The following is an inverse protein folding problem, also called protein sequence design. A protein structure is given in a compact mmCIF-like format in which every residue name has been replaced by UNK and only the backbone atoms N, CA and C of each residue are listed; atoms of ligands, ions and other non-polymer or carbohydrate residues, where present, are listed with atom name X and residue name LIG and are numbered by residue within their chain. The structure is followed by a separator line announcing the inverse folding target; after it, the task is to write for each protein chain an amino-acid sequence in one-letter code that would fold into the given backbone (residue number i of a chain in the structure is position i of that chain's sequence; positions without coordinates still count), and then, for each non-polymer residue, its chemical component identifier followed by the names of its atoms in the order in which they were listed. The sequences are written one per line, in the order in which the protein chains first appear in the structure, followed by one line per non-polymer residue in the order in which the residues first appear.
data_IF_952153929544
#
_entry.id   IF_952153929544
#
_cell.length_a   1.000
_cell.length_b   1.000
_cell.length_c   1.000
_cell.angle_alpha   90.00
_cell.angle_beta   90.00
_cell.angle_gamma   90.00
#
_symmetry.space_group_name_H-M   'P 1'
#
loop_
_entity.id
_entity.type
_entity.pdbx_description
1 polymer ?
#
# COMPACT_ATOMS: atom_id res chain seq x y z
N UNK A 1 -2.56 -13.56 -7.62
CA UNK A 1 -3.36 -12.43 -9.01
C UNK A 1 -3.37 -11.31 -8.09
N UNK A 2 -2.57 -11.00 -7.14
CA UNK A 2 -1.93 -9.66 -6.70
C UNK A 2 -1.16 -8.58 -7.48
N UNK A 3 -0.90 -7.45 -7.21
CA UNK A 3 -0.20 -6.58 -8.30
C UNK A 3 1.24 -7.13 -8.55
N UNK A 4 2.17 -7.44 -7.72
CA UNK A 4 3.14 -8.81 -8.47
C UNK A 4 2.81 -9.92 -9.34
N UNK A 5 2.42 -10.74 -9.17
CA UNK A 5 1.63 -11.53 -9.95
C UNK A 5 1.25 -10.94 -11.33
N UNK A 6 0.54 -10.43 -11.66
CA UNK A 6 -0.37 -9.26 -12.39
C UNK A 6 0.59 -8.81 -13.63
N UNK A 7 1.62 -7.93 -12.58
CA UNK A 7 2.79 -7.88 -13.29
C UNK A 7 3.80 -8.15 -13.75
N UNK A 8 3.93 -9.65 -13.57
CA UNK A 8 4.86 -10.35 -14.11
C UNK A 8 3.73 -10.87 -15.28
N UNK A 9 2.92 -11.02 -14.98
CA UNK A 9 2.30 -11.98 -16.05
C UNK A 9 2.25 -10.68 -17.45
N UNK A 10 1.96 -9.37 -17.15
CA UNK A 10 1.65 -8.56 -17.80
C UNK A 10 3.07 -8.50 -18.71
N UNK A 11 3.97 -8.42 -18.02
CA UNK A 11 5.28 -8.30 -18.68
C UNK A 11 6.07 -9.77 -19.78
N UNK A 12 5.63 -11.00 -18.81
CA UNK A 12 5.39 -12.13 -19.71
C UNK A 12 4.80 -11.72 -21.46
N UNK A 13 3.30 -11.24 -21.04
CA UNK A 13 2.88 -11.07 -22.72
C UNK A 13 3.26 -10.17 -23.44
N UNK A 14 3.90 -8.89 -22.59
CA UNK A 14 4.85 -8.14 -23.37
C UNK A 14 5.82 -8.19 -24.18
N UNK A 15 6.68 -9.36 -23.73
CA UNK A 15 7.65 -9.74 -24.00
C UNK A 15 6.97 -11.45 -25.18
N UNK A 16 5.85 -11.42 -25.70
CA UNK A 16 5.38 -12.46 -26.34
C UNK A 16 5.33 -14.10 -25.95
N UNK A 17 5.54 -13.92 -24.73
CA UNK A 17 5.51 -15.39 -24.00
C UNK A 17 4.31 -15.50 -23.29
N UNK A 18 3.52 -16.38 -23.95
CA UNK A 18 2.26 -17.01 -23.87
C UNK A 18 1.99 -18.39 -22.89
N UNK A 19 2.93 -18.96 -22.47
CA UNK A 19 2.88 -20.51 -21.76
C UNK A 19 2.99 -20.15 -20.23
N UNK A 20 2.17 -20.04 -19.69
CA UNK A 20 1.94 -19.63 -18.44
C UNK A 20 0.81 -19.78 -17.83
N UNK A 21 -0.04 -19.82 -16.61
CA UNK A 21 -1.03 -19.83 -15.95
C UNK A 21 -0.09 -19.06 -14.61
N UNK A 22 -1.26 -18.05 -14.48
CA UNK A 22 -1.35 -17.28 -12.65
C UNK A 22 -2.33 -17.89 -12.40
N UNK A 23 -2.17 -18.37 -11.11
CA UNK A 23 -3.23 -18.81 -9.92
C UNK A 23 -3.43 -18.41 -9.02
N UNK A 24 -4.99 -17.99 -8.72
CA UNK A 24 -5.29 -17.24 -7.87
C UNK A 24 -6.45 -17.95 -6.89
N UNK A 25 -6.58 -17.55 -5.10
CA UNK A 25 -6.92 -18.18 -4.28
C UNK A 25 -9.01 -17.84 -4.87
N UNK A 26 -8.74 -16.70 -4.61
CA UNK A 26 -10.00 -15.97 -4.59
C UNK A 26 -10.83 -15.83 -6.18
N UNK A 27 -12.06 -15.91 -5.65
CA UNK A 27 -12.70 -15.20 -7.21
C UNK A 27 -12.39 -14.06 -7.96
N UNK A 28 -11.97 -13.31 -7.23
CA UNK A 28 -11.57 -12.11 -7.51
C UNK A 28 -9.78 -12.12 -7.08
N UNK A 29 -9.67 -10.96 -8.21
CA UNK A 29 -7.93 -11.41 -8.29
C UNK A 29 -7.88 -9.72 -7.87
N UNK A 30 -6.53 -9.22 -7.22
CA UNK A 30 -6.30 -7.75 -6.51
C UNK A 30 -5.61 -7.89 -5.82
N UNK A 31 -5.33 -8.39 -4.51
CA UNK A 31 -4.64 -8.86 -3.41
C UNK A 31 -5.34 -7.77 -2.45
N UNK A 32 -4.49 -6.72 -1.93
CA UNK A 32 -4.58 -5.61 -1.78
C UNK A 32 -5.24 -4.35 -2.62
N UNK A 33 -5.30 -4.72 -4.00
CA UNK A 33 -5.67 -3.85 -4.94
C UNK A 33 -6.98 -4.50 -5.11
N UNK A 34 -7.86 -4.97 -4.69
CA UNK A 34 -9.16 -5.45 -4.83
C UNK A 34 -10.28 -3.91 -5.18
N UNK A 35 -11.38 -4.65 -5.23
CA UNK A 35 -12.34 -3.06 -5.35
C UNK A 35 -13.44 -3.95 -5.34
N UNK A 36 -14.58 -2.91 -4.68
CA UNK A 36 -15.78 -3.46 -4.69
C UNK A 36 -16.63 -2.51 -5.59
N UNK A 37 -18.38 -2.65 -5.54
CA UNK A 37 -19.06 -2.08 -6.30
C UNK A 37 -20.40 -1.71 -5.67
N UNK A 38 -21.26 -0.59 -5.75
CA UNK A 38 -22.35 -1.00 -5.40
C UNK A 38 -23.69 0.07 -6.64
N UNK A 39 -24.90 0.58 -6.37
CA UNK A 39 -25.48 1.29 -7.32
C UNK A 39 -25.05 2.60 -7.47
N UNK A 40 -23.93 3.06 -6.34
CA UNK A 40 -23.66 4.53 -6.58
C UNK A 40 -22.39 4.84 -7.04
N UNK A 41 -21.14 3.41 -7.11
CA UNK A 41 -19.71 3.88 -7.50
C UNK A 41 -19.33 2.29 -7.00
N UNK A 42 -17.90 2.37 -7.47
CA UNK A 42 -16.84 1.72 -7.54
C UNK A 42 -16.62 2.26 -5.89
N UNK A 43 -15.72 1.58 -5.42
CA UNK A 43 -14.68 1.91 -4.36
C UNK A 43 -13.73 0.74 -4.27
N UNK A 44 -12.80 1.21 -3.36
CA UNK A 44 -11.25 0.62 -3.18
C UNK A 44 -11.97 -0.54 -1.79
N UNK A 45 -11.00 -1.78 -1.79
CA UNK A 45 -11.19 -2.66 -0.36
C UNK A 45 -9.67 -2.27 -0.01
N UNK A 46 -8.64 -2.15 -0.47
CA UNK A 46 -7.72 -1.34 0.46
C UNK A 46 -6.83 -0.52 0.10
N UNK A 47 -5.87 -0.53 -0.77
CA UNK A 47 -5.10 0.11 -2.04
C UNK A 47 -5.62 1.08 -2.65
N UNK A 48 -5.67 2.79 -2.36
CA UNK A 48 -6.77 3.28 -3.16
C UNK A 48 -5.91 4.12 -4.12
N UNK A 49 -4.65 4.34 -4.10
CA UNK A 49 -3.64 5.45 -4.71
C UNK A 49 -2.47 4.93 -5.24
N UNK A 50 -2.07 5.62 -5.86
CA UNK A 50 -0.39 5.52 -6.54
C UNK A 50 0.28 6.73 -6.83
N UNK A 51 1.10 7.50 -5.84
CA UNK A 51 1.86 8.63 -5.69
C UNK A 51 2.35 8.20 -7.22
N UNK A 52 2.48 9.89 -7.99
CA UNK A 52 3.02 9.94 -9.25
C UNK A 52 4.26 9.55 -9.69
N UNK A 53 4.55 8.45 -10.58
CA UNK A 53 6.14 7.88 -10.36
C UNK A 53 6.99 8.73 -10.74
N UNK A 54 7.93 8.83 -10.03
CA UNK A 54 9.39 9.35 -10.23
C UNK A 54 10.31 8.81 -11.17
N UNK A 55 11.07 9.42 -12.22
CA UNK A 55 12.15 9.11 -12.88
C UNK A 55 12.53 7.79 -12.99
N UNK A 56 12.85 7.45 -11.69
CA UNK A 56 13.40 5.50 -11.60
C UNK A 56 12.52 4.50 -11.46
N UNK A 57 11.37 5.12 -11.41
CA UNK A 57 10.03 4.11 -11.58
C UNK A 57 9.73 3.64 -12.80
N UNK A 58 10.88 3.50 -13.77
CA UNK A 58 10.63 3.03 -15.15
C UNK A 58 9.74 2.14 -15.13
N UNK A 59 9.09 0.80 -14.66
CA UNK A 59 8.56 -0.21 -14.95
C UNK A 59 7.02 0.52 -14.57
N UNK A 60 6.29 1.21 -13.63
CA UNK A 60 5.51 1.64 -13.43
C UNK A 60 5.19 2.37 -14.19
N UNK A 61 6.11 3.34 -14.66
CA UNK A 61 5.68 4.61 -16.01
C UNK A 61 5.80 3.82 -17.27
N UNK A 62 6.65 2.74 -17.46
CA UNK A 62 5.86 1.60 -18.85
C UNK A 62 4.67 1.11 -18.49
N UNK A 63 4.07 0.59 -17.55
CA UNK A 63 2.93 -0.19 -17.32
C UNK A 63 1.60 1.57 -17.54
N UNK A 64 1.99 2.80 -16.89
CA UNK A 64 0.71 3.31 -17.35
C UNK A 64 1.29 4.02 -18.63
N UNK A 65 1.97 4.20 -19.41
CA UNK A 65 2.25 4.38 -20.36
C UNK A 65 1.06 3.38 -21.44
N UNK A 66 1.28 2.16 -21.09
CA UNK A 66 0.31 1.15 -21.63
C UNK A 66 -0.81 1.34 -21.19
N UNK A 67 -1.17 1.77 -20.26
CA UNK A 67 -2.90 2.28 -19.90
C UNK A 67 -2.84 3.09 -20.18
N UNK A 68 -2.42 4.41 -20.76
CA UNK A 68 -3.02 5.64 -20.89
C UNK A 68 -3.25 6.26 -19.99
N UNK A 69 -2.37 6.02 -19.04
CA UNK A 69 -2.44 7.46 -17.64
C UNK A 69 -1.27 7.86 -18.14
N UNK A 70 0.12 7.78 -18.64
CA UNK A 70 0.80 8.56 -19.36
C UNK A 70 1.24 8.64 -20.42
N UNK A 71 1.35 9.91 -21.22
CA UNK A 71 1.12 10.24 -23.02
C UNK A 71 2.09 11.38 -22.82
N UNK A 72 3.09 11.07 -23.57
CA UNK A 72 4.18 12.18 -24.53
C UNK A 72 4.60 12.51 -23.19
N UNK A 73 4.88 11.92 -22.07
CA UNK A 73 5.47 11.92 -20.60
C UNK A 73 4.87 12.73 -19.55
N UNK A 74 3.71 13.18 -20.01
CA UNK A 74 2.32 14.25 -19.29
C UNK A 74 1.73 13.04 -18.48
N UNK A 75 1.14 13.30 -17.20
CA UNK A 75 0.35 12.15 -16.62
C UNK A 75 -1.38 13.24 -16.74
N UNK A 76 -1.93 12.02 -17.34
CA UNK A 76 -3.68 12.27 -17.77
C UNK A 76 -4.42 12.85 -16.45
N UNK A 77 -4.61 14.18 -15.94
CA UNK A 77 -5.13 15.02 -15.27
C UNK A 77 -6.30 14.57 -14.14
N UNK A 78 -7.20 13.27 -15.68
CA UNK A 78 -8.20 13.29 -15.18
C UNK A 78 -8.07 11.83 -14.21
N UNK A 79 -6.93 11.34 -13.95
CA UNK A 79 -6.58 10.12 -13.06
C UNK A 79 -5.80 11.24 -11.93
N UNK A 80 -5.52 11.98 -11.75
CA UNK A 80 -4.58 12.72 -10.55
C UNK A 80 -5.98 12.94 -9.59
N UNK A 81 -5.80 13.40 -7.95
CA UNK A 81 -6.71 13.29 -7.00
C UNK A 81 -7.31 14.69 -7.64
N UNK A 82 -8.82 15.02 -7.18
CA UNK A 82 -9.14 16.37 -7.80
C UNK A 82 -8.90 17.44 -6.38
N UNK A 83 -9.09 18.24 -6.84
CA UNK A 83 -9.10 19.66 -5.05
C UNK A 83 -10.33 19.58 -5.05
N UNK A 84 -10.49 20.08 -3.64
CA UNK A 84 -9.45 19.66 -2.64
C UNK A 84 -8.89 18.35 -2.41
N UNK A 85 -7.65 18.05 -1.82
CA UNK A 85 -7.22 16.59 -2.11
C UNK A 85 -7.14 15.90 -0.59
N UNK A 86 -6.56 16.84 0.15
CA UNK A 86 -6.42 16.41 1.49
C UNK A 86 -7.20 17.59 2.65
N UNK A 87 -7.67 16.82 3.48
CA UNK A 87 -7.95 17.64 4.74
C UNK A 87 -7.86 17.17 6.20
N UNK A 88 -7.75 17.79 6.77
CA UNK A 88 -7.23 17.78 8.70
C UNK A 88 -8.06 18.42 9.65
N UNK A 89 -8.99 17.42 10.28
CA UNK A 89 -9.84 17.84 11.62
C UNK A 89 -8.74 18.38 12.77
N UNK A 90 -8.51 19.10 12.85
CA UNK A 90 -7.86 19.71 14.22
C UNK A 90 -8.36 20.76 15.21
N UNK A 91 -8.19 20.58 16.24
CA UNK A 91 -8.44 21.53 17.63
C UNK A 91 -10.06 22.08 16.96
N UNK A 92 -11.16 21.30 16.98
CA UNK A 92 -12.60 21.82 16.23
C UNK A 92 -13.08 22.23 15.01
N UNK A 93 -11.83 22.29 13.99
CA UNK A 93 -11.51 22.86 12.94
C UNK A 93 -11.05 21.90 11.94
N UNK A 94 -11.65 22.67 10.58
CA UNK A 94 -10.74 22.05 9.10
C UNK A 94 -9.96 23.00 8.88
N UNK A 95 -9.05 22.41 7.86
CA UNK A 95 -7.74 22.95 7.45
C UNK A 95 -7.27 22.07 5.96
N UNK A 96 -7.09 22.76 4.81
CA UNK A 96 -6.72 22.05 3.60
C UNK A 96 -5.46 21.06 3.82
N UNK A 97 -5.56 20.14 3.35
CA UNK A 97 -3.87 19.11 3.93
C UNK A 97 -3.62 18.35 4.91
N UNK A 98 -3.11 17.44 4.77
CA UNK A 98 -2.96 16.48 6.43
C UNK A 98 -1.71 17.50 7.06
N UNK A 99 -0.62 18.23 6.70
CA UNK A 99 0.20 18.61 7.30
C UNK A 99 -0.69 19.29 8.38
N UNK A 100 -0.19 19.34 9.82
CA UNK A 100 -0.21 20.18 10.71
C UNK A 100 -0.29 22.14 10.02
N UNK A 101 -1.19 22.61 10.00
CA UNK A 101 -0.85 24.37 9.61
C UNK A 101 -0.92 25.26 11.46
N UNK A 102 -2.82 24.73 11.44
CA UNK A 102 -3.49 25.13 12.74
C UNK A 102 -2.80 24.90 14.07
N UNK A 103 -2.64 26.22 15.07
CA UNK A 103 -2.01 25.75 16.17
C UNK A 103 -0.79 25.66 16.13
N UNK A 104 0.57 26.03 15.42
CA UNK A 104 1.69 25.68 15.42
C UNK A 104 2.32 26.49 16.75
N UNK A 105 3.05 26.88 17.04
CA UNK A 105 3.79 28.04 17.93
C UNK A 105 5.39 28.09 16.44
N UNK A 106 5.67 29.32 17.22
CA UNK A 106 7.05 29.08 16.01
C UNK A 106 8.21 28.30 16.15
N UNK A 107 8.39 27.56 17.28
CA UNK A 107 8.93 26.71 17.77
C UNK A 107 8.47 25.39 16.70
N UNK A 108 7.65 25.37 16.86
CA UNK A 108 6.49 23.65 16.19
C UNK A 108 7.41 24.15 14.22
N UNK A 109 7.12 25.63 13.65
CA UNK A 109 7.49 25.84 12.42
C UNK A 109 8.74 25.71 12.17
N UNK A 110 9.80 26.01 13.21
CA UNK A 110 11.16 25.83 12.76
C UNK A 110 11.40 24.57 12.97
N UNK A 111 10.74 23.62 13.62
CA UNK A 111 10.90 22.24 13.20
C UNK A 111 10.40 21.38 12.23
N UNK A 112 9.34 21.70 11.63
CA UNK A 112 8.81 21.59 10.61
C UNK A 112 9.39 21.99 9.62
N UNK A 113 10.45 23.34 9.18
CA UNK A 113 11.20 23.48 8.41
C UNK A 113 12.37 22.87 8.48
N UNK A 114 12.64 22.63 9.43
CA UNK A 114 14.30 21.92 9.77
C UNK A 114 14.26 20.30 9.27
N UNK A 115 13.23 19.82 9.66
CA UNK A 115 13.13 18.38 9.05
C UNK A 115 12.91 18.33 7.45
N UNK A 116 12.13 18.94 6.87
CA UNK A 116 11.52 19.24 5.17
C UNK A 116 13.23 19.29 4.75
N UNK A 117 14.25 20.46 5.33
CA UNK A 117 15.12 20.71 4.99
C UNK A 117 16.16 19.53 5.04
N UNK A 118 16.38 18.47 6.08
CA UNK A 118 16.61 17.15 5.96
C UNK A 118 15.84 15.91 5.12
N UNK A 119 15.43 16.10 5.11
CA UNK A 119 14.28 15.00 3.82
C UNK A 119 15.01 15.98 2.84
N UNK A 120 15.16 17.37 1.82
CA UNK A 120 15.85 17.60 1.10
C UNK A 120 17.35 17.21 0.63
N UNK A 121 17.73 16.88 1.66
CA UNK A 121 18.89 16.84 1.93
C UNK A 121 19.33 14.95 1.57
N UNK A 122 18.41 14.39 2.40
CA UNK A 122 18.43 12.56 1.95
C UNK A 122 18.18 12.20 0.65
N UNK A 123 16.92 13.29 0.17
CA UNK A 123 16.15 12.93 -1.07
C UNK A 123 17.57 13.49 -2.08
N UNK A 124 18.18 14.35 -2.20
CA UNK A 124 19.54 14.54 -2.78
C UNK A 124 20.68 13.91 -2.87
N UNK A 125 20.73 12.94 -2.04
CA UNK A 125 21.67 12.18 -1.77
C UNK A 125 21.03 10.95 -3.40
N UNK A 126 20.28 10.47 -3.71
CA UNK A 126 19.86 9.89 -5.07
C UNK A 126 20.11 8.11 -3.65
N UNK A 127 19.76 8.03 -2.57
CA UNK A 127 19.52 6.73 -2.03
C UNK A 127 18.36 5.98 -1.39
N UNK A 128 17.20 7.07 -1.46
CA UNK A 128 16.19 7.14 -1.22
C UNK A 128 15.42 6.73 -2.46
N UNK A 129 14.74 5.66 -2.74
CA UNK A 129 14.17 5.96 -4.04
C UNK A 129 13.32 4.89 -3.99
N UNK A 130 11.91 4.96 -5.15
CA UNK A 130 11.20 4.00 -5.17
C UNK A 130 11.71 3.87 -6.70
N UNK A 131 11.43 2.78 -6.98
CA UNK A 131 11.65 1.16 -6.46
C UNK A 131 13.23 1.60 -5.20
N UNK A 132 13.31 1.15 -4.22
CA UNK A 132 14.11 1.01 -2.93
C UNK A 132 15.61 0.35 -3.53
N UNK A 133 15.43 -1.14 -4.07
CA UNK A 133 16.76 -1.98 -4.66
C UNK A 133 17.26 -0.45 -5.37
N UNK A 134 16.93 -0.08 -6.42
CA UNK A 134 17.98 1.16 -7.06
C UNK A 134 18.58 2.18 -6.17
N UNK A 135 18.38 2.77 -5.24
CA UNK A 135 18.85 3.62 -3.99
C UNK A 135 19.25 2.65 -2.74
N UNK A 136 19.46 1.42 -2.83
CA UNK A 136 19.75 0.86 -1.27
C UNK A 136 21.49 1.09 -1.28
N UNK A 137 21.49 1.83 -0.05
CA UNK A 137 22.83 1.92 -0.25
C UNK A 137 23.75 1.95 1.24
N UNK A 138 24.69 1.15 1.47
CA UNK A 138 25.09 0.95 3.08
C UNK A 138 25.39 2.09 3.56
N UNK A 139 25.62 3.14 3.36
CA UNK A 139 26.01 4.82 3.60
C UNK A 139 24.89 4.56 4.40
N UNK A 140 23.76 4.66 4.52
CA UNK A 140 22.72 4.36 5.68
C UNK A 140 22.33 3.55 6.14
N UNK A 141 23.17 2.75 6.39
CA UNK A 141 22.24 1.02 6.85
C UNK A 141 22.04 1.54 8.66
N UNK A 142 22.78 2.47 9.07
CA UNK A 142 22.75 2.76 10.74
C UNK A 142 21.91 3.42 11.07
N UNK A 143 20.92 3.86 9.89
CA UNK A 143 19.55 4.51 9.96
C UNK A 143 18.64 3.47 10.61
N UNK A 144 18.70 1.69 9.65
CA UNK A 144 18.02 0.61 9.31
C UNK A 144 18.35 0.37 11.46
N UNK A 145 18.42 0.90 12.20
CA UNK A 145 19.06 0.27 13.30
C UNK A 145 18.40 1.03 14.62
N UNK A 146 18.10 1.98 14.53
CA UNK A 146 17.12 2.70 15.30
C UNK A 146 15.52 2.57 14.43
N UNK A 147 14.70 3.06 15.69
CA UNK A 147 12.94 3.46 15.32
C UNK A 147 13.19 5.33 14.83
N UNK A 148 12.38 5.38 14.10
CA UNK A 148 12.39 6.67 13.77
C UNK A 148 11.56 7.99 14.47
N UNK A 149 11.21 7.18 15.53
CA UNK A 149 10.95 8.44 16.86
C UNK A 149 12.26 8.44 17.29
N UNK A 150 13.12 7.38 17.98
CA UNK A 150 14.55 7.43 18.21
C UNK A 150 15.39 8.43 17.22
N UNK A 151 15.52 8.44 16.11
CA UNK A 151 15.93 9.02 15.37
C UNK A 151 15.34 10.66 15.34
N UNK A 152 14.50 10.80 15.24
CA UNK A 152 13.68 12.16 16.09
C UNK A 152 14.33 13.00 17.07
N UNK A 153 14.26 12.31 18.13
CA UNK A 153 15.00 12.60 19.57
C UNK A 153 15.87 12.85 19.10
N UNK A 154 17.16 11.80 18.70
CA UNK A 154 18.64 12.47 18.47
C UNK A 154 18.49 13.55 17.27
N UNK A 155 17.95 13.85 16.88
CA UNK A 155 17.55 15.09 15.92
C UNK A 155 17.16 16.24 16.99
N UNK A 156 17.04 16.52 17.35
CA UNK A 156 16.24 17.13 18.58
C UNK A 156 15.15 18.21 18.21
N UNK A 157 14.28 16.73 17.70
CA UNK A 157 12.78 17.19 16.92
C UNK A 157 11.45 16.99 18.54
N UNK A 158 11.10 18.11 19.23
CA UNK A 158 10.09 17.98 20.15
C UNK A 158 8.62 18.11 20.26
N UNK A 159 8.29 18.76 19.07
CA UNK A 159 6.65 19.03 18.92
C UNK A 159 5.97 18.02 18.81
N UNK A 160 4.91 18.42 19.65
CA UNK A 160 3.68 17.16 19.40
C UNK A 160 3.39 17.22 18.09
N UNK A 161 2.90 18.44 17.23
CA UNK A 161 2.31 17.90 15.93
C UNK A 161 3.16 17.51 14.78
N UNK A 162 4.34 17.57 14.81
CA UNK A 162 5.18 16.98 14.34
C UNK A 162 5.81 15.78 14.57
N UNK A 163 5.30 15.13 15.37
CA UNK A 163 5.50 13.42 16.04
C UNK A 163 4.35 12.67 15.33
N UNK A 164 3.23 13.50 15.70
CA UNK A 164 1.86 13.65 15.25
C UNK A 164 1.99 13.40 13.65
N UNK A 165 2.40 14.43 12.83
CA UNK A 165 2.07 13.85 11.68
C UNK A 165 3.42 12.55 10.82
N UNK A 166 4.08 12.57 12.03
CA UNK A 166 4.81 11.60 11.04
C UNK A 166 4.55 10.20 11.69
N UNK A 167 4.27 10.01 12.94
CA UNK A 167 3.53 8.54 13.11
C UNK A 167 2.01 8.46 12.25
N UNK A 168 1.06 9.32 12.28
CA UNK A 168 0.19 9.08 10.81
C UNK A 168 1.39 8.99 9.85
N UNK A 169 2.06 9.32 9.23
CA UNK A 169 2.61 8.59 7.79
C UNK A 169 3.16 7.06 8.02
N UNK A 170 3.72 6.90 9.09
CA UNK A 170 4.12 5.35 9.38
C UNK A 170 3.20 4.61 9.57
N UNK A 171 1.94 5.09 10.29
CA UNK A 171 0.31 4.20 10.11
C UNK A 171 -0.14 4.07 8.74
N UNK A 172 0.20 5.39 7.88
CA UNK A 172 -0.66 5.10 6.49
C UNK A 172 0.35 4.37 5.91
N UNK A 173 1.52 4.45 5.45
CA UNK A 173 2.33 3.59 4.62
C UNK A 173 3.05 2.20 5.11
N UNK A 174 2.59 2.14 6.39
CA UNK A 174 3.37 0.99 6.91
C UNK A 174 2.65 0.04 7.55
N UNK A 175 1.76 0.98 8.52
CA UNK A 175 0.68 0.38 9.16
C UNK A 175 1.67 -0.09 10.74
N UNK A 176 2.54 0.34 11.12
CA UNK A 176 3.39 0.73 12.23
C UNK A 176 3.40 2.43 12.97
N UNK A 177 3.72 2.04 14.00
CA UNK A 177 3.74 3.65 14.60
C UNK A 177 5.33 3.84 14.22
N UNK A 178 5.93 5.18 14.33
CA UNK A 178 7.21 5.75 14.13
C UNK A 178 8.25 5.17 15.00
N UNK A 179 7.56 4.63 16.47
CA UNK A 179 8.26 3.88 16.93
C UNK A 179 8.59 2.02 16.93
N UNK A 180 8.41 2.19 16.06
CA UNK A 180 8.40 0.80 15.56
C UNK A 180 8.75 0.11 13.69
N UNK A 181 8.74 1.59 13.85
CA UNK A 181 9.40 1.78 12.02
C UNK A 181 11.17 1.88 12.06
N UNK A 182 11.54 1.82 11.46
CA UNK A 182 13.00 1.96 10.66
C UNK A 182 12.83 3.28 10.61
N UNK A 183 14.04 4.63 11.27
CA UNK A 183 14.49 5.51 10.88
C UNK A 183 14.74 5.57 9.01
N UNK A 184 15.45 4.54 8.64
CA UNK A 184 15.74 4.41 7.16
C UNK A 184 14.41 4.42 6.47
N UNK A 185 13.08 3.84 6.77
CA UNK A 185 11.86 3.77 6.11
C UNK A 185 11.34 4.85 6.46
N UNK A 186 11.21 5.84 7.36
CA UNK A 186 10.93 6.59 7.86
C UNK A 186 11.13 7.97 6.81
N UNK A 187 12.32 8.03 7.14
CA UNK A 187 12.79 8.91 6.05
C UNK A 187 13.05 8.83 4.69
N UNK A 188 12.67 7.19 4.38
CA UNK A 188 12.62 6.93 2.86
C UNK A 188 10.77 7.60 2.56
N UNK A 189 10.29 7.85 2.91
CA UNK A 189 8.83 8.39 2.90
C UNK A 189 8.79 9.06 2.46
N UNK A 190 9.68 10.11 3.45
CA UNK A 190 9.27 11.79 2.78
C UNK A 190 10.71 11.94 1.71
N UNK A 191 11.53 11.41 1.82
CA UNK A 191 12.46 11.82 0.84
C UNK A 191 12.60 10.99 -0.69
N UNK A 192 11.77 10.05 -0.68
CA UNK A 192 11.96 8.83 -1.93
C UNK A 192 11.00 9.83 -2.95
N UNK A 193 9.81 11.08 -2.66
CA UNK A 193 8.96 11.05 -3.61
C UNK A 193 9.59 12.85 -4.14
N UNK A 194 8.83 13.40 -5.06
CA UNK A 194 9.37 14.48 -5.74
C UNK A 194 8.36 15.70 -5.26
N UNK A 195 8.67 17.00 -4.65
CA UNK A 195 8.63 18.07 -4.07
C UNK A 195 7.41 18.32 -4.61
N UNK A 196 7.47 18.61 -5.98
CA UNK A 196 6.21 18.93 -6.93
C UNK A 196 5.25 18.08 -7.68
N UNK A 197 4.60 17.37 -6.50
CA UNK A 197 3.94 16.58 -6.96
C UNK A 197 2.68 17.13 -6.99
N UNK A 198 1.89 17.28 -7.99
CA UNK A 198 0.17 17.31 -8.37
C UNK A 198 -0.69 16.78 -7.54
N UNK A 199 -0.55 15.59 -7.24
CA UNK A 199 -1.34 14.98 -5.87
C UNK A 199 -0.95 13.52 -6.42
N UNK A 200 -1.80 12.35 -5.92
CA UNK A 200 -1.34 11.11 -6.12
C UNK A 200 -2.61 10.23 -7.64
N UNK A 201 -2.43 9.61 -8.11
CA UNK A 201 -3.18 9.04 -8.94
C UNK A 201 -4.33 7.86 -8.58
N UNK A 202 -5.53 8.39 -8.61
CA UNK A 202 -6.33 7.67 -8.05
C UNK A 202 -7.99 7.40 -8.99
N UNK A 203 -8.43 6.34 -9.06
CA UNK A 203 -9.70 5.82 -9.50
C UNK A 203 -10.79 6.04 -8.10
N UNK A 204 -12.03 5.84 -8.71
CA UNK A 204 -13.38 5.36 -7.42
C UNK A 204 -13.48 4.33 -6.94
N UNK A 205 -12.61 3.04 -7.81
CA UNK A 205 -11.91 1.71 -7.26
C UNK A 205 -10.58 2.01 -6.95
N UNK A 206 -9.88 2.87 -6.32
CA UNK A 206 -8.85 2.90 -6.11
C UNK A 206 -7.92 2.42 -7.37
N UNK A 207 -7.04 1.09 -6.75
CA UNK A 207 -5.75 0.38 -7.58
C UNK A 207 -6.59 -0.42 -8.02
N UNK A 208 -7.88 -0.94 -7.91
CA UNK A 208 -8.78 -2.11 -8.51
C UNK A 208 -8.95 -1.64 -10.03
N UNK A 209 -8.66 -0.46 -10.21
CA UNK A 209 -8.80 0.14 -11.84
C UNK A 209 -7.28 -0.60 -12.62
N UNK A 210 -6.31 -0.19 -11.96
CA UNK A 210 -4.91 -0.54 -12.27
C UNK A 210 -5.10 -2.39 -12.75
N UNK A 211 -5.92 -2.99 -11.39
CA UNK A 211 -5.89 -4.43 -11.23
C UNK A 211 -7.02 -4.68 -12.48
N UNK A 212 -7.77 -4.30 -12.73
CA UNK A 212 -8.92 -4.56 -13.97
C UNK A 212 -8.30 -4.84 -15.61
N UNK A 213 -7.49 -3.38 -15.28
CA UNK A 213 -6.44 -2.96 -16.88
C UNK A 213 -5.42 -4.27 -17.03
N UNK A 214 -4.87 -4.74 -15.92
CA UNK A 214 -4.07 -5.60 -15.88
C UNK A 214 -4.77 -7.16 -16.46
N UNK A 215 -5.82 -7.33 -15.61
CA UNK A 215 -6.33 -8.84 -15.49
C UNK A 215 -6.88 -8.68 -17.67
N UNK A 216 -7.76 -7.33 -18.21
CA UNK A 216 -7.96 -7.35 -19.45
C UNK A 216 -6.46 -7.97 -20.19
N UNK A 217 -5.35 -7.62 -20.16
CA UNK A 217 -3.88 -8.14 -20.47
C UNK A 217 -3.30 -9.22 -20.31
N UNK A 218 -3.75 -9.91 -19.19
CA UNK A 218 -3.31 -10.99 -18.96
C UNK A 218 -4.20 -12.26 -19.22
N UNK A 219 -5.48 -12.00 -19.66
CA UNK A 219 -6.30 -12.64 -20.34
C UNK A 219 -6.67 -14.13 -19.84
N UNK A 220 -6.95 -14.92 -20.80
CA UNK A 220 -7.08 -16.75 -20.94
C UNK A 220 -6.39 -17.42 -19.57
N UNK A 221 -4.65 -16.20 -19.06
CA UNK A 221 -3.55 -17.07 -18.25
C UNK A 221 -4.35 -16.99 -17.02
N UNK A 222 -4.80 -16.19 -16.68
CA UNK A 222 -5.38 -16.61 -15.17
C UNK A 222 -6.39 -17.86 -14.80
N UNK A 223 -6.27 -18.01 -13.63
CA UNK A 223 -7.10 -18.74 -13.09
C UNK A 223 -7.55 -19.19 -11.67
N UNK A 224 -8.44 -18.34 -11.69
CA UNK A 224 -9.19 -18.16 -10.49
C UNK A 224 -9.28 -19.18 -9.27
N UNK A 225 -10.38 -19.11 -8.06
CA UNK A 225 -10.27 -20.21 -7.19
C UNK A 225 -9.57 -21.00 -7.08
N UNK A 226 -7.98 -21.14 -7.23
CA UNK A 226 -7.07 -21.68 -7.22
C UNK A 226 -6.11 -21.82 -6.09
N UNK A 227 -6.19 -22.41 -5.06
CA UNK A 227 -5.57 -22.11 -3.77
C UNK A 227 -4.79 -23.43 -3.55
N UNK A 228 -3.57 -22.32 -4.19
CA UNK A 228 -2.22 -23.50 -3.77
C UNK A 228 -1.94 -23.67 -2.66
N UNK A 229 -1.93 -25.36 -2.48
CA UNK A 229 -1.59 -25.43 -0.75
C UNK A 229 -0.32 -26.64 -0.76
N UNK A 230 0.50 -26.54 -1.64
CA UNK A 230 2.14 -26.71 -1.78
C UNK A 230 2.14 -26.68 -2.91
N UNK A 231 4.05 -26.50 -2.62
CA UNK A 231 4.45 -26.29 -3.98
C UNK A 231 6.10 -27.32 -3.52
N UNK A 232 6.17 -28.13 -4.77
CA UNK A 232 7.20 -28.98 -4.46
C UNK A 232 8.67 -29.01 -5.75
N UNK A 233 9.96 -28.68 -5.39
CA UNK A 233 10.74 -28.34 -6.40
C UNK A 233 11.24 -29.55 -6.49
N UNK A 234 11.44 -29.75 -8.31
CA UNK A 234 11.63 -31.02 -8.74
C UNK A 234 13.15 -30.22 -9.20
N UNK A 235 14.11 -31.81 -10.09
CA UNK A 235 15.04 -31.26 -10.79
C UNK A 235 15.19 -30.43 -12.09
N UNK A 236 14.08 -30.35 -12.79
CA UNK A 236 13.41 -29.67 -13.72
C UNK A 236 12.57 -28.50 -13.99
N UNK A 237 11.89 -28.12 -12.63
CA UNK A 237 11.28 -27.52 -12.38
C UNK A 237 10.47 -27.50 -10.70
N UNK A 238 9.32 -27.70 -10.67
CA UNK A 238 8.33 -27.56 -9.69
C UNK A 238 7.22 -28.37 -9.81
N UNK A 239 6.34 -28.86 -8.59
CA UNK A 239 4.88 -29.25 -9.06
C UNK A 239 3.95 -28.33 -7.73
N UNK A 240 2.81 -27.72 -8.08
CA UNK A 240 2.02 -27.19 -7.70
C UNK A 240 0.72 -27.91 -7.67
N UNK A 241 0.74 -27.74 -6.13
CA UNK A 241 -1.08 -28.26 -5.60
C UNK A 241 -2.30 -27.30 -5.52
N UNK A 242 -3.28 -27.53 -6.03
CA UNK A 242 -4.29 -27.13 -6.08
C UNK A 242 -5.64 -27.58 -6.06
N UNK A 243 -5.96 -28.21 -4.76
CA UNK A 243 -6.99 -29.28 -4.48
C UNK A 243 -6.35 -29.95 -4.81
N UNK A 244 -7.71 -30.43 -6.25
CA UNK A 244 -7.02 -32.17 -6.63
C UNK A 244 -6.30 -32.06 -7.94
N UNK A 245 -5.89 -30.63 -8.26
CA UNK A 245 -5.04 -30.42 -9.33
C UNK A 245 -3.84 -30.47 -9.15
N UNK A 246 -3.03 -30.96 -10.04
CA UNK A 246 -1.22 -30.79 -10.20
C UNK A 246 -0.69 -29.73 -11.49
N UNK A 247 -0.26 -28.88 -10.99
CA UNK A 247 0.06 -27.95 -12.42
C UNK A 247 1.85 -27.97 -12.43
N UNK A 248 2.63 -28.69 -13.25
CA UNK A 248 3.89 -28.78 -13.36
C UNK A 248 4.44 -27.33 -14.38
N UNK A 249 5.58 -26.60 -13.86
CA UNK A 249 5.95 -25.49 -14.58
C UNK A 249 7.15 -25.71 -14.29
N UNK A 250 8.49 -25.22 -15.68
CA UNK A 250 9.88 -25.19 -15.44
C UNK A 250 10.13 -24.42 -14.29
N UNK A 251 9.72 -23.27 -14.07
CA UNK A 251 9.84 -22.09 -13.16
C UNK A 251 8.57 -21.68 -12.99
N UNK A 252 8.88 -21.16 -11.51
CA UNK A 252 7.41 -20.77 -10.21
C UNK A 252 8.06 -18.55 -10.39
N UNK A 253 6.81 -18.72 -10.00
CA UNK A 253 6.88 -16.80 -9.93
C UNK A 253 6.01 -17.18 -8.53
N UNK A 254 6.52 -16.60 -6.88
CA UNK A 254 6.12 -16.90 -5.45
C UNK A 254 5.78 -15.35 -5.91
N UNK A 255 4.11 -15.29 -5.95
CA UNK A 255 4.01 -13.74 -6.13
C UNK A 255 2.71 -13.75 -4.55
N UNK A 256 2.81 -14.29 -4.01
CA UNK A 256 2.04 -14.45 -2.82
C UNK A 256 2.97 -13.84 -1.52
N UNK A 257 2.12 -13.00 -0.47
CA UNK A 257 2.51 -12.87 0.87
C UNK A 257 4.24 -13.91 0.98
N UNK A 258 5.21 -13.36 1.67
CA UNK A 258 6.37 -13.89 1.99
C UNK A 258 6.27 -14.91 3.21
N UNK A 259 5.02 -14.59 3.60
CA UNK A 259 5.31 -15.52 5.15
C UNK A 259 4.41 -16.32 4.94
N UNK A 260 3.69 -16.97 3.71
CA UNK A 260 3.11 -18.05 3.44
C UNK A 260 4.29 -19.02 2.57
N UNK A 261 5.03 -18.86 2.45
CA UNK A 261 6.13 -19.44 1.86
C UNK A 261 6.84 -20.58 3.06
N UNK A 262 6.77 -20.37 4.09
CA UNK A 262 7.19 -21.84 5.00
C UNK A 262 5.66 -23.10 4.80
N UNK A 263 4.96 -22.61 5.31
CA UNK A 263 3.71 -23.13 4.35
C UNK A 263 3.37 -24.23 3.42
N UNK A 264 3.77 -23.39 2.08
CA UNK A 264 3.70 -23.65 0.48
C UNK A 264 4.62 -24.39 0.18
N UNK A 265 6.05 -24.41 0.64
CA UNK A 265 7.33 -24.71 -0.14
C UNK A 265 7.85 -25.61 1.02
N UNK A 266 8.34 -26.95 0.28
CA UNK A 266 8.89 -27.79 1.32
C UNK A 266 10.69 -27.46 1.99
N UNK A 267 10.66 -27.97 3.32
CA UNK A 267 11.63 -27.18 3.87
C UNK A 267 12.10 -26.04 3.68
N UNK A 268 10.90 -24.92 3.18
CA UNK A 268 11.50 -23.72 3.49
C UNK A 268 11.69 -23.19 4.86
N UNK A 269 12.82 -22.05 5.41
CA UNK A 269 12.80 -21.90 6.99
C UNK A 269 11.71 -21.04 7.11
N UNK A 270 11.32 -20.89 8.46
CA UNK A 270 10.26 -19.47 8.72
C UNK A 270 11.40 -18.20 8.77
N UNK A 271 10.28 -17.10 8.37
CA UNK A 271 10.94 -15.82 8.44
C UNK A 271 10.60 -15.19 9.59
N UNK A 272 12.12 -14.47 10.49
CA UNK A 272 11.82 -13.95 10.95
C UNK A 272 11.93 -12.22 10.98
N UNK A 273 12.27 -11.72 10.23
CA UNK A 273 12.50 -10.41 9.95
C UNK A 273 11.47 -9.70 9.01
N UNK A 274 10.76 -10.62 8.42
CA UNK A 274 8.86 -10.80 8.28
C UNK A 274 7.78 -10.32 9.19
N UNK A 275 7.84 -8.95 9.86
CA UNK A 275 6.72 -8.51 10.54
C UNK A 275 5.36 -7.49 9.28
N UNK A 276 4.19 -8.14 10.13
CA UNK A 276 2.86 -7.70 9.28
C UNK A 276 2.16 -7.28 10.02
N UNK A 277 1.57 -6.08 9.64
CA UNK A 277 0.43 -5.51 9.73
C UNK A 277 -1.07 -5.96 10.03
N UNK A 278 -1.66 -6.26 11.01
CA UNK A 278 -3.28 -6.09 10.49
C UNK A 278 -4.31 -4.99 10.37
N UNK A 279 -4.71 -5.02 9.24
CA UNK A 279 -5.35 -4.06 9.04
C UNK A 279 -7.07 -3.79 9.04
N UNK A 280 -7.99 -3.16 9.61
CA UNK A 280 -9.23 -3.03 9.22
C UNK A 280 -9.79 -2.01 7.75
N UNK A 281 -10.31 -2.49 6.74
CA UNK A 281 -11.05 -1.43 6.11
C UNK A 281 -12.35 -1.79 6.32
N UNK A 282 -13.06 -0.20 6.04
CA UNK A 282 -14.58 -0.53 5.96
C UNK A 282 -15.03 0.48 4.82
N UNK A 283 -16.07 0.13 4.09
CA UNK A 283 -16.81 0.41 3.07
C UNK A 283 -18.32 0.89 3.34
N UNK A 284 -18.57 2.64 4.01
CA UNK A 284 -19.51 2.58 4.04
C UNK A 284 -20.49 3.68 3.33
N UNK A 285 -21.54 3.20 2.75
CA UNK A 285 -22.22 3.20 1.82
C UNK A 285 -23.24 4.75 2.23
N UNK A 286 -23.21 6.17 2.43
CA UNK A 286 -24.51 7.36 2.49
C UNK A 286 -24.99 7.69 1.43
N UNK A 287 -26.24 7.69 1.98
CA UNK A 287 -27.12 8.15 1.55
C UNK A 287 -27.52 9.77 1.31
N UNK A 288 -26.43 10.21 1.99
CA UNK A 288 -26.48 11.87 2.08
C UNK A 288 -25.19 12.29 2.90
N UNK A 289 -24.43 13.02 2.16
CA UNK A 289 -23.28 13.34 3.36
C UNK A 289 -23.47 14.52 4.27
N UNK A 290 -22.88 13.98 5.57
CA UNK A 290 -22.92 14.62 6.59
C UNK A 290 -23.23 15.88 6.59
N UNK A 291 -23.57 16.77 7.77
CA UNK A 291 -23.36 18.09 7.07
C UNK A 291 -21.84 18.70 7.72
N UNK A 292 -21.11 19.63 7.21
CA UNK A 292 -19.68 19.75 7.23
C UNK A 292 -20.28 21.38 7.04
N UNK A 293 -18.91 22.12 8.10
CA UNK A 293 -19.00 23.81 8.17
C UNK A 293 -17.41 23.44 8.40
N UNK A 294 -16.87 24.66 7.50
CA UNK A 294 -15.36 24.95 7.25
C UNK A 294 -15.12 24.30 5.82
N UNK A 295 -13.71 23.81 5.95
CA UNK A 295 -12.68 22.83 4.86
C UNK A 295 -14.11 22.89 4.04
N UNK A 296 -13.99 22.63 2.68
CA UNK A 296 -14.85 22.14 1.64
C UNK A 296 -14.49 20.24 1.89
N UNK A 297 -15.42 19.31 1.73
CA UNK A 297 -14.84 18.08 1.42
C UNK A 297 -13.89 17.85 0.61
N UNK A 298 -13.29 16.92 0.94
CA UNK A 298 -12.00 16.35 0.31
C UNK A 298 -11.89 15.23 0.01
N UNK A 299 -10.70 14.50 -0.83
CA UNK A 299 -10.96 13.34 -1.48
C UNK A 299 -10.08 12.15 -0.25
N UNK A 300 -9.01 12.88 0.53
CA UNK A 300 -8.79 12.11 1.83
C UNK A 300 -9.37 13.01 3.19
N UNK A 301 -9.94 12.24 4.12
CA UNK A 301 -9.78 13.04 5.20
C UNK A 301 -9.46 12.26 6.38
N UNK A 302 -8.89 13.34 7.32
CA UNK A 302 -8.21 12.30 8.78
C UNK A 302 -8.43 13.50 10.01
N UNK A 303 -8.16 13.27 11.54
CA UNK A 303 -9.04 13.82 12.02
C UNK A 303 -7.14 13.40 13.53
N UNK A 304 -6.73 14.71 13.57
CA UNK A 304 -5.76 14.46 14.85
C UNK A 304 -6.55 13.59 15.60
N UNK A 305 -5.19 12.95 16.72
CA UNK A 305 -5.59 11.86 17.36
C UNK A 305 -6.49 11.02 17.59
N UNK A 306 -7.08 10.60 16.03
CA UNK A 306 -8.06 9.38 15.88
C UNK A 306 -6.63 8.27 15.91
N UNK A 307 -7.96 6.69 16.49
CA UNK A 307 -6.96 5.22 16.38
C UNK A 307 -6.73 5.31 14.91
N UNK A 308 -7.63 5.81 13.73
CA UNK A 308 -8.28 4.99 12.51
C UNK A 308 -7.29 6.08 11.86
N UNK A 309 -7.07 6.25 10.47
CA UNK A 309 -6.57 7.02 9.67
C UNK A 309 -7.24 8.04 8.74
N UNK A 310 -8.97 7.54 9.21
CA UNK A 310 -10.06 8.69 8.43
C UNK A 310 -10.10 7.72 7.36
N UNK A 311 -10.91 8.13 6.29
CA UNK A 311 -11.73 8.10 4.84
C UNK A 311 -10.96 8.27 3.57
N UNK A 312 -11.35 7.82 2.66
CA UNK A 312 -11.15 8.19 1.37
C UNK A 312 -12.71 8.19 0.70
N UNK A 313 -12.94 9.61 0.02
CA UNK A 313 -14.30 9.85 -0.92
C UNK A 313 -14.33 9.24 -2.25
N UNK A 314 -14.60 7.62 -2.54
CA UNK A 314 -14.69 7.46 -3.82
C UNK A 314 -15.54 8.18 -4.64
N UNK A 315 -16.39 8.88 -4.53
CA UNK A 315 -17.36 9.93 -5.37
C UNK A 315 -16.73 11.19 -5.58
N UNK A 316 -15.50 11.43 -4.92
CA UNK A 316 -14.46 12.71 -5.30
C UNK A 316 -13.83 12.51 -6.67
N UNK A 317 -13.50 11.79 -7.22
CA UNK A 317 -12.97 11.70 -8.70
C UNK A 317 -14.41 11.74 -9.43
N UNK A 318 -15.41 12.04 -9.32
CA UNK A 318 -16.82 11.43 -9.80
C UNK A 318 -16.66 13.09 -11.32
N UNK A 319 -16.87 12.74 -11.81
CA UNK A 319 -17.60 14.24 -12.88
C UNK A 319 -18.80 14.30 -12.66
N UNK A 320 -19.81 14.26 -11.43
CA UNK A 320 -21.21 14.29 -11.83
C UNK A 320 -21.07 15.94 -10.93
N UNK A 321 -21.92 16.53 -11.63
CA UNK A 321 -22.16 17.78 -11.34
C UNK A 321 -23.00 18.13 -10.07
N UNK A 322 -23.51 16.85 -9.54
CA UNK A 322 -23.95 16.64 -8.16
C UNK A 322 -24.25 15.43 -7.71
N UNK A 323 -23.98 15.06 -6.60
CA UNK A 323 -23.37 14.03 -5.62
C UNK A 323 -23.71 14.07 -4.40
N UNK A 324 -25.16 13.45 -4.35
CA UNK A 324 -26.09 13.14 -2.97
C UNK A 324 -25.46 12.32 -2.14
N UNK A 325 -25.27 11.14 -2.34
CA UNK A 325 -24.82 9.71 -1.81
C UNK A 325 -23.30 9.05 -2.57
N UNK A 326 -22.85 8.73 -1.77
CA UNK A 326 -21.18 8.58 -1.57
C UNK A 326 -20.77 6.92 -0.84
N UNK A 327 -19.80 6.44 -1.52
CA UNK A 327 -18.75 5.46 -0.62
C UNK A 327 -17.62 5.96 0.09
N UNK A 328 -17.66 6.19 1.69
CA UNK A 328 -16.49 6.37 1.79
C UNK A 328 -15.80 4.88 2.55
N UNK A 329 -14.10 4.71 2.15
CA UNK A 329 -13.21 3.97 2.73
C UNK A 329 -12.77 4.56 3.78
N UNK A 330 -13.00 3.55 4.66
CA UNK A 330 -12.41 3.98 5.85
C UNK A 330 -11.35 3.26 6.45
N UNK A 331 -10.13 3.38 6.92
CA UNK A 331 -8.69 3.27 7.32
C UNK A 331 -8.58 2.52 8.21
N UNK A 332 -8.22 1.50 9.06
CA UNK A 332 -7.72 1.24 10.17
C UNK A 332 -6.26 0.19 10.79
N UNK A 333 -5.07 1.30 10.51
CA UNK A 333 -4.16 0.16 11.13
C UNK A 333 -4.31 0.02 12.38
N UNK A 334 -3.84 -1.06 12.91
CA UNK A 334 -4.08 -1.83 13.76
C UNK A 334 -2.83 -1.45 14.49
N UNK A 335 -2.19 -0.80 14.53
CA UNK A 335 -0.18 0.08 14.70
C UNK A 335 0.20 -0.21 16.41
N UNK A 336 -0.97 0.04 17.45
CA UNK A 336 -0.30 -0.13 18.67
C UNK A 336 -0.36 -1.33 18.86
N UNK A 337 1.16 -1.83 19.89
CA UNK A 337 1.55 -2.65 20.30
C UNK A 337 1.83 -3.87 19.44
N UNK A 338 1.61 -5.19 19.88
CA UNK A 338 2.06 -6.37 19.37
C UNK A 338 1.51 -6.89 18.02
N UNK A 339 2.09 -6.82 16.88
CA UNK A 339 1.08 -7.56 16.05
C UNK A 339 0.10 -8.84 15.99
N UNK A 340 1.02 -9.64 16.66
CA UNK A 340 0.07 -11.00 16.77
C UNK A 340 -1.51 -10.63 17.57
N UNK A 341 -1.13 -10.01 18.67
CA UNK A 341 -2.05 -9.57 19.80
C UNK A 341 -3.26 -8.89 18.62
N UNK A 342 -3.01 -7.97 18.05
CA UNK A 342 -4.05 -7.02 17.28
C UNK A 342 -4.92 -7.81 16.18
N UNK A 343 -4.10 -8.73 15.93
CA UNK A 343 -4.32 -10.18 15.16
C UNK A 343 -5.71 -10.90 15.46
N UNK A 344 -5.39 -11.37 16.35
CA UNK A 344 -6.15 -11.39 17.58
C UNK A 344 -7.61 -11.02 18.04
N UNK A 345 -7.32 -9.72 18.36
CA UNK A 345 -8.56 -8.67 18.69
C UNK A 345 -9.20 -8.66 16.95
N UNK A 346 -8.62 -8.09 16.09
CA UNK A 346 -8.98 -8.27 14.48
C UNK A 346 -10.28 -9.21 14.14
N UNK A 347 -9.54 -10.34 14.61
CA UNK A 347 -10.13 -11.67 14.24
C UNK A 347 -11.69 -12.34 15.04
N UNK A 348 -11.46 -11.99 16.45
CA UNK A 348 -12.54 -12.11 17.07
C UNK A 348 -13.18 -11.36 17.85
N UNK A 349 -12.89 -10.23 17.28
CA UNK A 349 -14.78 -9.16 17.55
C UNK A 349 -15.23 -8.99 16.40
N UNK A 350 -16.69 -8.76 16.41
CA UNK A 350 -17.78 -9.22 15.52
C UNK A 350 -17.63 -7.81 14.49
N UNK A 351 -18.59 -8.24 13.80
CA UNK A 351 -18.86 -6.77 12.36
C UNK A 351 -19.49 -5.75 13.80
N UNK A 352 -20.58 -6.02 14.96
CA UNK A 352 -21.27 -5.23 15.44
C UNK A 352 -20.18 -4.28 16.39
N UNK A 353 -19.47 -4.83 16.94
CA UNK A 353 -17.97 -4.29 17.56
C UNK A 353 -17.13 -3.02 16.84
N UNK A 354 -16.86 -3.46 15.30
CA UNK A 354 -16.34 -2.63 14.56
C UNK A 354 -16.92 -1.58 13.92
N UNK A 355 -18.66 -1.60 13.68
CA UNK A 355 -19.33 -0.91 13.47
C UNK A 355 -19.24 0.46 14.68
N UNK A 356 -19.92 -0.72 15.54
CA UNK A 356 -19.30 0.66 16.61
C UNK A 356 -18.25 1.63 16.90
N UNK A 357 -16.91 1.16 16.43
CA UNK A 357 -15.99 1.39 16.86
C UNK A 357 -15.57 2.63 15.74
N UNK A 358 -15.78 2.22 14.50
CA UNK A 358 -15.94 2.89 13.04
C UNK A 358 -16.72 4.54 13.72
N UNK A 359 -17.74 4.02 13.64
CA UNK A 359 -18.95 5.06 13.62
C UNK A 359 -18.88 6.49 15.27
N UNK A 360 -18.62 5.52 16.47
CA UNK A 360 -17.81 6.39 16.97
C UNK A 360 -16.26 7.09 16.73
N UNK A 361 -16.04 7.23 15.77
CA UNK A 361 -14.63 7.82 15.99
C UNK A 361 -15.21 8.73 14.78
N UNK A 362 -16.11 8.99 13.78
CA UNK A 362 -16.82 9.15 12.68
C UNK A 362 -17.36 10.52 13.42
N UNK A 363 -18.13 10.15 14.19
CA UNK A 363 -18.61 10.86 14.99
C UNK A 363 -18.14 12.45 15.90
N UNK A 364 -16.82 12.33 15.98
CA UNK A 364 -16.26 13.27 16.56
C UNK A 364 -16.42 14.45 15.12
N UNK A 365 -16.12 14.26 14.51
CA UNK A 365 -16.43 15.35 12.72
C UNK A 365 -17.30 15.20 12.17
N UNK A 366 -17.85 14.23 12.41
CA UNK A 366 -19.37 14.07 11.84
C UNK A 366 -20.64 14.04 12.52
N UNK A 367 -20.91 14.84 13.35
CA UNK A 367 -21.93 14.51 14.51
C UNK A 367 -23.43 14.04 14.25
N UNK A 368 -23.94 14.06 12.83
CA UNK A 368 -24.63 13.61 12.10
C UNK A 368 -24.47 12.14 11.16
N UNK A 369 -23.48 11.52 11.25
CA UNK A 369 -22.80 10.71 10.64
C UNK A 369 -23.83 9.25 10.43
N UNK A 370 -24.10 8.49 11.79
CA UNK A 370 -25.42 7.30 11.91
C UNK A 370 -26.70 7.74 10.87
N UNK A 371 -27.06 9.19 10.61
CA UNK A 371 -27.95 9.10 10.03
C UNK A 371 -27.83 8.79 8.47
N UNK A 372 -26.49 9.57 8.17
CA UNK A 372 -25.79 9.40 6.55
C UNK A 372 -25.83 7.88 6.26
N UNK A 373 -25.21 7.49 7.28
CA UNK A 373 -24.83 5.39 6.80
C UNK A 373 -26.20 4.67 6.75
N UNK A 374 -25.92 4.40 5.89
CA UNK A 374 -27.16 2.96 5.85
C UNK A 374 -26.27 2.26 5.54
N UNK A 375 -25.19 1.30 5.04
CA UNK A 375 -24.32 0.27 5.03
C UNK A 375 -22.94 0.30 5.52
N UNK A 376 -22.57 -0.78 6.32
CA UNK A 376 -21.30 -0.74 5.90
C UNK A 376 -20.56 -2.17 5.85
N UNK A 377 -20.02 -2.44 4.84
CA UNK A 377 -19.28 -4.02 4.95
C UNK A 377 -17.78 -3.84 5.34
N UNK A 378 -16.81 -4.41 6.27
CA UNK A 378 -15.85 -4.33 6.70
C UNK A 378 -15.11 -5.29 6.41
N UNK A 379 -13.96 -5.09 5.94
CA UNK A 379 -12.87 -5.95 5.49
C UNK A 379 -11.47 -6.58 6.83
N UNK A 380 -11.20 -7.25 7.31
CA UNK A 380 -10.74 -7.63 7.71
C UNK A 380 -8.67 -8.68 7.49
N UNK A 381 -7.89 -7.83 7.50
CA UNK A 381 -6.75 -8.24 7.10
C UNK A 381 -5.72 -8.37 7.87
N UNK A 382 -5.69 -9.39 8.33
CA UNK A 382 -4.86 -9.98 9.55
C UNK A 382 -3.43 -9.89 9.38
N UNK A 383 -2.42 -10.07 7.74
CA UNK A 383 -1.33 -9.36 7.10
C UNK A 383 -1.62 -8.84 6.20
N UNK A 384 -1.69 -7.71 6.33
CA UNK A 384 -1.80 -6.54 5.42
C UNK A 384 -0.81 -6.19 4.51
N UNK A 385 -0.06 -5.41 5.85
CA UNK A 385 1.04 -5.11 4.73
C UNK A 385 2.43 -5.44 5.94
N UNK A 386 3.69 -5.57 4.96
CA UNK A 386 5.01 -5.82 5.85
C UNK A 386 5.44 -4.49 6.79
N UNK A 387 6.03 -4.59 7.64
CA UNK A 387 6.54 -3.22 8.59
C UNK A 387 7.92 -3.11 8.48
N UNK A 388 8.06 -1.92 7.59
CA UNK A 388 9.67 -1.80 7.81
C UNK A 388 10.24 -1.46 9.36
N UNK A 389 10.49 -3.05 9.63
CA UNK A 389 10.74 -2.74 11.15
C UNK A 389 12.22 -2.40 11.47
N UNK A 390 12.63 -2.15 12.86
CA UNK A 390 14.26 -1.85 13.07
C UNK A 390 14.76 -2.71 12.47
N UNK A 391 15.52 -3.02 11.96
CA UNK A 391 17.09 -3.73 11.25
C UNK A 391 15.92 -4.44 9.89
N UNK A 392 14.75 -4.37 9.49
CA UNK A 392 14.42 -5.10 8.33
C UNK A 392 14.66 -4.50 6.94
N UNK A 393 14.84 -3.69 7.13
CA UNK A 393 15.57 -3.13 5.45
C UNK A 393 16.75 -3.46 5.08
N UNK A 394 17.93 -3.52 5.79
CA UNK A 394 19.22 -4.15 5.74
C UNK A 394 19.32 -5.52 5.71
N UNK A 395 18.26 -6.61 6.34
CA UNK A 395 18.36 -7.77 7.05
C UNK A 395 18.86 -8.68 5.93
N UNK A 396 19.54 -9.57 6.14
CA UNK A 396 19.71 -10.52 5.49
C UNK A 396 19.10 -11.50 4.82
N UNK A 397 18.10 -12.02 5.47
CA UNK A 397 16.87 -12.54 5.31
C UNK A 397 16.50 -11.94 3.96
N UNK A 398 15.76 -10.40 4.25
CA UNK A 398 15.24 -9.90 2.70
C UNK A 398 16.48 -9.99 1.76
N UNK A 399 17.76 -9.59 1.96
CA UNK A 399 18.44 -10.02 0.60
C UNK A 399 18.83 -11.09 0.69
N UNK A 400 18.75 -12.40 1.25
CA UNK A 400 18.74 -13.47 0.15
C UNK A 400 17.52 -13.94 -0.27
N UNK A 401 16.08 -13.48 0.24
CA UNK A 401 15.10 -13.55 -0.50
C UNK A 401 15.02 -12.85 -2.15
N UNK A 402 15.74 -11.94 -2.29
CA UNK A 402 15.14 -11.07 -3.10
C UNK A 402 16.32 -11.54 -4.55
N UNK A 403 17.50 -12.05 -4.09
CA UNK A 403 18.62 -12.84 -4.93
C UNK A 403 18.34 -14.11 -5.17
N UNK A 404 17.18 -14.73 -4.54
CA UNK A 404 17.45 -16.07 -5.11
C UNK A 404 17.43 -16.18 -6.82
N UNK A 405 17.57 -17.32 -7.38
CA UNK A 405 17.89 -17.64 -9.05
C UNK A 405 17.73 -19.16 -9.45
N UNK A 406 16.83 -19.56 -8.43
CA UNK A 406 16.49 -21.04 -8.99
C UNK A 406 15.15 -21.26 -9.78
N UNK A 407 14.51 -22.33 -9.61
CA UNK A 407 13.18 -22.16 -10.55
C UNK A 407 12.09 -21.86 -9.53
N UNK A 408 12.21 -21.25 -8.55
CA UNK A 408 11.21 -20.61 -7.95
C UNK A 408 11.69 -19.18 -6.87
N UNK A 409 11.24 -18.18 -7.71
CA UNK A 409 11.77 -16.58 -7.61
C UNK A 409 10.45 -16.21 -6.84
N UNK A 410 10.72 -15.51 -5.51
CA UNK A 410 9.94 -14.58 -5.23
C UNK A 410 9.51 -13.40 -5.83
N UNK A 411 8.55 -12.77 -5.71
CA UNK A 411 7.80 -11.68 -6.42
C UNK A 411 6.68 -10.72 -5.83
N UNK A 412 7.68 -10.35 -4.65
CA UNK A 412 6.46 -9.32 -4.23
C UNK A 412 7.12 -8.33 -3.67
N UNK A 413 6.03 -6.97 -2.82
CA UNK A 413 6.58 -6.07 -2.62
C UNK A 413 7.41 -6.43 -0.81
N UNK A 414 7.32 -7.27 -0.03
CA UNK A 414 7.74 -7.76 0.91
C UNK A 414 9.33 -8.07 1.09
N UNK A 415 10.03 -8.05 -0.47
CA UNK A 415 10.83 -7.83 -0.98
C UNK A 415 11.59 -6.74 -0.89
N UNK A 416 11.32 -5.42 -0.82
CA UNK A 416 11.58 -4.00 -0.51
C UNK A 416 11.79 -4.15 0.79
N UNK A 417 10.65 -4.58 1.90
CA UNK A 417 10.39 -4.39 2.95
C UNK A 417 9.15 -3.35 3.09
N UNK A 418 8.48 -2.41 1.81
CA UNK A 418 7.77 -1.84 2.24
C UNK A 418 6.81 -1.94 0.91
N UNK A 419 5.52 -1.85 1.42
CA UNK A 419 4.52 -2.49 0.69
C UNK A 419 3.56 -1.36 0.14
N UNK A 420 4.39 -1.05 -0.99
CA UNK A 420 3.70 0.07 -1.84
C UNK A 420 3.29 -0.75 -2.43
N UNK A 421 2.41 -0.14 -4.51
CA UNK A 421 2.39 -0.31 -5.53
C UNK A 421 3.27 -0.51 -6.24
N UNK A 422 4.46 0.30 -6.34
CA UNK A 422 5.58 0.10 -7.20
C UNK A 422 6.45 -1.14 -7.14
N UNK A 423 6.55 -1.32 -5.49
CA UNK A 423 7.91 -1.92 -5.15
C UNK A 423 6.79 -3.23 -5.46
N UNK A 424 5.82 -3.63 -5.41
CA UNK A 424 5.06 -4.97 -5.81
C UNK A 424 4.94 -4.76 -7.12
N UNK A 425 4.75 -4.20 -8.39
CA UNK A 425 5.31 -3.90 -9.43
C UNK A 425 6.49 -4.36 -10.28
N UNK A 426 7.53 -3.37 -9.63
CA UNK A 426 9.00 -4.00 -9.91
C UNK A 426 9.42 -4.93 -10.05
N UNK A 427 9.16 -5.63 -8.40
CA UNK A 427 9.33 -7.08 -8.51
C UNK A 427 8.76 -8.05 -8.81
N UNK A 428 7.48 -7.57 -9.49
CA UNK A 428 6.52 -8.82 -10.50
C UNK A 428 7.45 -8.58 -12.02
N UNK A 429 7.92 -7.61 -12.23
CA UNK A 429 8.63 -7.61 -13.49
C UNK A 429 10.07 -8.01 -13.62
N UNK A 430 11.19 -8.00 -12.59
CA UNK A 430 11.98 -8.51 -12.07
C UNK A 430 11.95 -9.87 -12.13
N UNK A 431 10.93 -10.69 -11.67
CA UNK A 431 11.03 -12.08 -11.73
C UNK A 431 10.85 -12.77 -13.07
N UNK A 432 9.34 -11.95 -13.67
CA UNK A 432 9.43 -12.30 -15.16
C UNK A 432 10.64 -12.14 -15.93
N UNK A 433 11.48 -11.14 -15.95
CA UNK A 433 12.54 -10.94 -16.66
C UNK A 433 13.55 -12.06 -16.32
N UNK A 434 13.42 -12.27 -14.68
CA UNK A 434 14.53 -13.11 -14.66
C UNK A 434 14.38 -14.92 -15.04
N UNK A 435 12.92 -15.20 -15.52
CA UNK A 435 12.24 -16.25 -15.79
C UNK A 435 12.80 -16.28 -17.45
N UNK A 436 12.56 -15.16 -17.96
CA UNK A 436 12.41 -14.76 -19.80
C UNK A 436 14.14 -15.16 -20.08
N UNK A 437 15.03 -14.21 -18.69
CA UNK A 437 16.45 -14.77 -19.46
C UNK A 437 16.96 -16.06 -19.07
N UNK A 438 16.71 -16.98 -18.46
CA UNK A 438 16.82 -18.37 -17.97
C UNK A 438 16.23 -19.19 -19.33
N UNK A 439 15.09 -18.83 -19.96
CA UNK A 439 14.22 -19.45 -20.98
C UNK A 439 15.06 -19.79 -22.07
N UNK A 440 15.54 -18.40 -22.18
CA UNK A 440 16.15 -18.35 -23.76
C UNK A 440 18.21 -18.24 -23.39
N UNK A 441 18.42 -18.52 -22.22
CA UNK A 441 19.84 -18.57 -22.17
C UNK A 441 20.64 -19.65 -22.29
#
# INVERSE_FOLDING_TARGET
GGIAGLSAAWRLRKRGFTDFVLLEMNAQPGGNARWGENEITAYPWAAHYVPVPGPKAEYVRELFEDLGVLKNGQWEERYLAYAPQERLFLYGRWQEGIEPAVGLTPKDRDQFQRIENLFSEFRKSGSFTVPVELGLSSKFQDLDRISFSDWLRQQGFDSRLLHWYINYACRDDYGALASDTSAWAGIHYFSSRESEEKGPLTWPEGNGWITRRLLERVGENIRTTQMVHRITQTRRGASLFAGEMEFQAEFVIFAAPTFLAPYLLENFPRLRDFVYSPWLTANLTLDRYPESRGAEPSWDTVFLDSPALGYVDAMHQSLRTHVDRTVWTFYWALAEGAPAQNRQVLLERDWAYWKEAILHDLERVHSDIRQCVSRIDIMRMGHAMIRPAVGAIFSEERRRLSRLSGRILFSNSDLSGISIFEEAQYHGVEAAQKVLRQLHG
#
